data_IF_410795284282
#
_entry.id   IF_410795284282
#
_cell.length_a   1.000
_cell.length_b   1.000
_cell.length_c   1.000
_cell.angle_alpha   90.00
_cell.angle_beta   90.00
_cell.angle_gamma   90.00
#
_symmetry.space_group_name_H-M   'P 1'
#
loop_
_entity.id
_entity.type
_entity.pdbx_description
1 polymer ?
#
# COMPACT_ATOMS: atom_id res chain seq x y z
N UNK A 1 -2.17 13.86 -18.01
CA UNK A 1 -1.89 14.60 -16.35
C UNK A 1 -2.71 13.80 -15.30
N UNK A 2 -4.08 13.03 -15.30
CA UNK A 2 -4.86 12.93 -14.64
C UNK A 2 -4.12 11.02 -14.17
N UNK A 3 -3.78 10.74 -14.83
CA UNK A 3 -2.93 9.42 -14.79
C UNK A 3 -2.06 9.38 -14.26
N UNK A 4 -0.73 10.47 -14.42
CA UNK A 4 0.33 10.25 -13.75
C UNK A 4 -0.07 10.87 -12.12
N UNK A 5 -1.08 11.54 -12.16
CA UNK A 5 -1.79 12.15 -10.50
C UNK A 5 -1.83 11.09 -9.76
N UNK A 6 -2.72 9.96 -10.53
CA UNK A 6 -3.62 8.96 -9.94
C UNK A 6 -2.29 7.78 -9.45
N UNK A 7 -1.49 7.93 -10.18
CA UNK A 7 0.35 6.74 -9.88
C UNK A 7 1.16 7.49 -8.80
N UNK A 8 1.06 8.55 -8.62
CA UNK A 8 1.82 9.34 -7.69
C UNK A 8 0.81 9.14 -6.76
N UNK A 9 -0.50 9.35 -6.32
CA UNK A 9 -1.57 9.34 -5.42
C UNK A 9 -1.32 7.93 -4.47
N UNK A 10 -1.25 6.65 -5.65
CA UNK A 10 -1.86 5.72 -5.31
C UNK A 10 -0.37 5.06 -4.84
N UNK A 11 0.90 5.44 -4.85
CA UNK A 11 2.21 5.44 -4.68
C UNK A 11 2.34 5.77 -3.19
N UNK A 12 1.86 7.05 -2.73
CA UNK A 12 2.32 7.86 -1.68
C UNK A 12 1.04 7.31 -0.48
N UNK A 13 0.15 6.77 -1.19
CA UNK A 13 -1.04 6.43 -0.27
C UNK A 13 -0.57 5.45 0.16
N UNK A 14 -0.27 4.24 -0.12
CA UNK A 14 0.21 3.06 -0.08
C UNK A 14 0.72 2.87 1.20
N UNK A 15 1.56 4.17 1.22
CA UNK A 15 2.48 3.77 3.08
C UNK A 15 1.17 3.80 3.91
N UNK A 16 0.39 5.13 4.32
CA UNK A 16 -0.24 5.42 5.16
C UNK A 16 -1.55 4.42 5.53
N UNK A 17 -1.79 3.40 4.06
CA UNK A 17 -2.59 2.01 4.05
C UNK A 17 -2.05 1.06 4.91
N UNK A 18 -0.37 0.80 4.52
CA UNK A 18 0.24 -0.01 5.13
C UNK A 18 0.24 -0.10 6.58
N UNK A 19 0.43 1.09 6.72
CA UNK A 19 0.46 1.55 8.54
C UNK A 19 -1.07 1.28 9.21
N UNK A 20 -1.54 1.74 8.77
CA UNK A 20 -3.39 1.26 8.88
C UNK A 20 -3.66 -0.13 8.96
N UNK A 21 -2.93 -0.76 8.22
CA UNK A 21 -3.42 -2.46 7.85
C UNK A 21 -2.62 -3.25 8.94
N UNK A 22 -0.99 -2.81 9.29
CA UNK A 22 -0.20 -3.03 10.18
C UNK A 22 -0.58 -2.86 11.57
N UNK A 23 -1.26 -1.87 11.47
CA UNK A 23 -2.23 -1.55 12.98
C UNK A 23 -3.55 -2.23 13.66
N UNK A 24 -4.12 -2.07 12.47
CA UNK A 24 -5.19 -2.37 12.85
C UNK A 24 -5.42 -4.28 12.66
N UNK A 25 -4.69 -4.62 11.71
CA UNK A 25 -5.05 -6.03 11.45
C UNK A 25 -3.40 -7.07 11.87
N UNK A 26 -2.74 -6.09 12.24
CA UNK A 26 -1.34 -6.60 12.83
C UNK A 26 -1.09 -7.59 11.73
N UNK A 27 -0.88 -7.86 10.52
CA UNK A 27 -0.56 -8.19 9.66
C UNK A 27 0.89 -8.62 9.53
N UNK A 28 1.52 -9.58 9.32
CA UNK A 28 2.97 -9.49 9.30
C UNK A 28 3.30 -8.89 7.53
N UNK A 29 4.34 -7.63 7.77
CA UNK A 29 4.70 -6.96 6.39
C UNK A 29 5.69 -8.38 6.27
N UNK A 30 5.61 -8.89 4.71
CA UNK A 30 6.77 -9.27 4.14
C UNK A 30 7.70 -8.74 4.22
N UNK A 31 8.79 -9.33 5.01
CA UNK A 31 10.11 -8.99 5.31
C UNK A 31 11.15 -10.02 4.66
N UNK A 32 10.75 -11.56 4.16
CA UNK A 32 11.16 -12.60 4.44
C UNK A 32 11.85 -13.46 5.49
N UNK A 33 10.72 -12.77 6.48
CA UNK A 33 11.15 -13.83 7.96
C UNK A 33 11.75 -12.81 9.00
N UNK A 34 11.72 -11.61 8.73
CA UNK A 34 12.17 -10.59 9.77
C UNK A 34 11.32 -10.17 10.65
N UNK A 35 10.05 -10.16 10.07
CA UNK A 35 8.52 -9.52 10.93
C UNK A 35 7.81 -10.94 10.75
N UNK A 36 7.40 -11.33 12.24
CA UNK A 36 6.89 -12.80 12.32
C UNK A 36 6.86 -12.96 13.59
N UNK A 37 6.36 -14.56 14.27
CA UNK A 37 6.84 -15.17 15.49
C UNK A 37 8.14 -14.93 15.90
N UNK A 38 8.29 -15.85 14.90
CA UNK A 38 10.12 -16.21 14.66
C UNK A 38 10.68 -15.27 13.66
N UNK A 39 10.47 -13.93 13.71
CA UNK A 39 10.82 -12.71 13.23
C UNK A 39 11.87 -12.05 14.33
N UNK A 40 13.06 -11.29 14.14
CA UNK A 40 13.53 -10.78 15.22
C UNK A 40 13.09 -9.08 15.40
N UNK A 41 11.78 -8.82 14.67
CA UNK A 41 10.75 -7.97 14.61
C UNK A 41 9.35 -8.47 15.06
N UNK A 42 8.86 -8.72 16.07
CA UNK A 42 7.37 -9.01 16.16
C UNK A 42 6.38 -7.75 16.54
N UNK A 43 5.48 -7.68 15.75
CA UNK A 43 4.42 -6.90 15.54
C UNK A 43 3.60 -6.94 16.94
N UNK A 44 2.89 -7.69 17.46
CA UNK A 44 2.42 -8.34 18.77
C UNK A 44 3.34 -7.88 19.91
N UNK A 45 4.39 -7.46 19.70
CA UNK A 45 5.13 -6.63 21.14
C UNK A 45 5.91 -5.76 20.61
N UNK A 46 5.77 -5.39 19.77
CA UNK A 46 5.87 -3.98 19.67
C UNK A 46 5.33 -2.58 19.65
N UNK A 47 6.29 -1.51 20.04
CA UNK A 47 5.37 -0.02 20.37
C UNK A 47 4.96 0.82 18.91
N UNK A 48 4.41 1.40 19.49
CA UNK A 48 4.29 2.57 17.88
C UNK A 48 5.14 2.84 17.02
N UNK A 49 6.41 3.45 17.42
CA UNK A 49 7.28 3.93 16.91
C UNK A 49 8.21 2.70 16.12
N UNK A 50 7.91 1.01 16.54
CA UNK A 50 8.81 0.06 16.16
C UNK A 50 7.66 -0.50 14.90
N UNK A 51 6.60 -0.76 14.82
CA UNK A 51 5.34 -0.69 13.88
C UNK A 51 5.87 0.20 12.89
N UNK A 52 6.04 1.95 13.31
CA UNK A 52 5.99 2.88 11.94
C UNK A 52 7.40 2.14 11.52
N UNK A 53 8.44 1.95 11.95
CA UNK A 53 10.06 1.68 11.55
C UNK A 53 9.80 0.59 10.75
N UNK A 54 9.10 -0.56 10.88
CA UNK A 54 8.58 -2.04 10.33
C UNK A 54 8.29 -1.21 8.81
N UNK A 55 6.83 -0.98 8.94
CA UNK A 55 6.19 -0.67 7.89
C UNK A 55 6.98 0.39 7.10
N UNK A 56 7.58 1.27 6.97
CA UNK A 56 8.85 2.27 5.94
C UNK A 56 9.60 1.44 5.66
N UNK A 57 10.58 0.33 6.26
CA UNK A 57 11.53 -0.63 5.89
C UNK A 57 10.73 -1.40 5.19
N UNK A 58 10.08 -1.49 5.16
CA UNK A 58 9.19 -2.72 4.57
C UNK A 58 8.95 -2.10 3.09
N UNK A 59 8.01 -1.00 3.34
CA UNK A 59 7.88 -0.24 2.14
C UNK A 59 8.51 0.11 1.62
N UNK A 60 10.12 0.90 2.02
CA UNK A 60 11.18 0.97 1.18
C UNK A 60 11.73 -0.16 0.26
N UNK A 61 11.76 -1.50 1.07
CA UNK A 61 12.48 -3.14 -0.03
C UNK A 61 11.63 -3.32 -0.89
N UNK A 62 10.02 -3.30 -0.56
CA UNK A 62 9.04 -3.35 -1.68
C UNK A 62 9.66 -2.59 -2.90
N UNK A 63 9.69 -1.46 -2.55
CA UNK A 63 9.88 -0.36 -3.29
C UNK A 63 10.60 -0.42 -4.70
N UNK A 64 11.83 -0.71 -3.67
CA UNK A 64 13.37 -0.75 -4.38
C UNK A 64 13.11 -2.50 -5.39
N UNK A 65 13.20 -2.93 -5.03
CA UNK A 65 13.06 -4.43 -5.45
C UNK A 65 11.62 -4.49 -6.49
N UNK A 66 10.81 -3.72 -6.82
CA UNK A 66 10.20 -3.63 -7.95
C UNK A 66 8.92 -4.41 -7.57
N UNK A 67 8.63 -4.25 -5.99
CA UNK A 67 7.06 -5.20 -5.72
C UNK A 67 5.76 -4.02 -5.58
N UNK A 68 5.85 -3.25 -5.99
CA UNK A 68 5.70 -1.66 -6.08
C UNK A 68 5.44 -1.21 -7.37
N UNK A 69 5.81 -1.79 -8.52
CA UNK A 69 5.62 -1.33 -9.46
C UNK A 69 4.17 -1.46 -10.24
N UNK A 70 3.68 -1.95 -9.63
CA UNK A 70 1.95 -2.54 -9.42
C UNK A 70 1.27 -1.46 -9.41
N UNK A 71 1.47 -0.72 -8.04
CA UNK A 71 1.08 0.65 -7.18
C UNK A 71 0.73 1.63 -8.49
N UNK A 72 1.64 2.31 -9.30
CA UNK A 72 1.52 3.05 -10.19
C UNK A 72 0.52 2.73 -11.61
N UNK A 73 0.96 1.25 -11.77
CA UNK A 73 -0.28 1.53 -12.98
C UNK A 73 -1.24 0.77 -12.96
N UNK A 74 -1.80 0.59 -11.64
CA UNK A 74 -3.05 0.51 -10.98
C UNK A 74 -3.78 2.02 -10.53
N UNK A 75 -2.82 2.20 -10.26
CA UNK A 75 -3.11 4.23 -9.77
C UNK A 75 -3.38 5.05 -10.89
N UNK A 76 -2.57 4.48 -11.83
CA UNK A 76 -2.76 5.65 -13.30
C UNK A 76 -3.94 5.28 -14.00
N UNK A 77 -4.28 3.82 -14.22
CA UNK A 77 -5.27 3.34 -14.81
C UNK A 77 -6.77 3.85 -14.06
N UNK A 78 -6.45 4.00 -12.56
CA UNK A 78 -7.29 4.07 -11.95
C UNK A 78 -7.93 5.58 -11.89
N UNK A 79 -6.73 6.46 -11.99
CA UNK A 79 -6.85 7.85 -13.05
C UNK A 79 -7.24 8.51 -14.06
N UNK A 80 -7.16 7.84 -14.91
CA UNK A 80 -7.63 7.57 -16.27
C UNK A 80 -8.79 7.59 -16.59
N UNK A 81 -9.43 6.32 -15.83
CA UNK A 81 -10.87 5.90 -15.60
C UNK A 81 -11.80 6.65 -14.92
N UNK A 82 -10.87 6.59 -13.95
CA UNK A 82 -11.97 7.76 -12.83
C UNK A 82 -11.88 9.45 -13.82
N UNK A 83 -10.87 9.78 -13.89
CA UNK A 83 -11.15 11.39 -15.10
C UNK A 83 -12.15 10.81 -16.59
N UNK A 84 -12.19 9.42 -16.79
CA UNK A 84 -13.61 9.77 -17.74
C UNK A 84 -14.74 9.43 -17.76
N UNK A 85 -14.88 9.15 -16.45
CA UNK A 85 -16.37 8.67 -15.51
C UNK A 85 -16.92 9.88 -15.22
N UNK A 86 -15.90 10.80 -14.48
CA UNK A 86 -16.62 11.80 -14.14
C UNK A 86 -15.79 13.34 -14.69
N UNK A 87 -15.47 12.90 -15.91
CA UNK A 87 -15.25 14.29 -16.96
C UNK A 87 -16.08 15.48 -16.43
N UNK A 88 -17.40 15.17 -16.37
CA UNK A 88 -18.26 16.56 -16.32
C UNK A 88 -18.66 17.39 -15.10
N UNK A 89 -18.04 16.32 -13.70
CA UNK A 89 -18.22 16.57 -12.59
C UNK A 89 -17.21 17.45 -12.21
N UNK A 90 -17.65 18.76 -11.32
CA UNK A 90 -17.50 19.87 -10.90
C UNK A 90 -15.86 18.91 -9.50
N UNK A 91 -16.15 18.52 -9.15
CA UNK A 91 -15.55 17.24 -8.38
C UNK A 91 -14.41 16.39 -9.04
N UNK A 92 -13.90 16.29 -10.06
CA UNK A 92 -13.16 15.25 -10.99
C UNK A 92 -11.62 15.00 -10.26
N UNK A 93 -11.44 15.99 -9.69
CA UNK A 93 -9.82 15.93 -9.09
C UNK A 93 -9.95 14.97 -7.90
N UNK A 94 -11.27 15.60 -6.82
CA UNK A 94 -11.17 14.80 -5.63
C UNK A 94 -11.81 13.04 -5.82
N UNK A 95 -12.59 13.25 -6.90
CA UNK A 95 -12.37 11.88 -7.68
C UNK A 95 -11.46 10.70 -7.99
N UNK A 96 -10.62 11.60 -8.79
CA UNK A 96 -9.36 11.13 -9.40
C UNK A 96 -8.70 10.79 -7.79
N UNK A 97 -8.23 11.14 -6.94
CA UNK A 97 -7.81 10.66 -5.94
C UNK A 97 -7.99 10.08 -4.96
N UNK A 98 -9.67 9.85 -4.72
CA UNK A 98 -10.09 8.70 -4.01
C UNK A 98 -10.37 7.18 -4.50
N UNK A 99 -10.54 7.40 -5.80
CA UNK A 99 -10.30 6.14 -6.93
C UNK A 99 -8.94 5.35 -6.92
N UNK A 100 -7.60 6.17 -6.99
CA UNK A 100 -6.55 6.06 -6.90
C UNK A 100 -5.87 5.18 -5.84
N UNK A 101 -6.29 6.02 -4.03
CA UNK A 101 -5.91 5.47 -3.21
C UNK A 101 -6.66 4.02 -3.07
N UNK A 102 -8.40 3.92 -3.42
CA UNK A 102 -8.46 2.26 -3.40
C UNK A 102 -7.97 1.65 -4.14
N UNK A 103 -7.64 1.93 -5.52
CA UNK A 103 -6.67 0.88 -6.45
C UNK A 103 -5.29 0.54 -5.63
N UNK A 104 -5.19 1.92 -4.81
CA UNK A 104 -4.02 0.91 -4.39
C UNK A 104 -3.54 0.52 -3.11
N UNK A 105 -5.07 0.24 -2.72
CA UNK A 105 -4.79 -0.53 -1.13
C UNK A 105 -5.38 -1.44 -2.16
N UNK A 106 -5.67 -2.41 -2.72
CA UNK A 106 -5.87 -3.53 -3.87
C UNK A 106 -4.19 -4.36 -3.24
N UNK A 107 -3.38 -4.05 -4.32
CA UNK A 107 -2.09 -4.46 -4.06
C UNK A 107 -1.41 -4.52 -2.21
N UNK A 108 -1.44 -3.81 -1.54
CA UNK A 108 -1.25 -3.73 -0.24
C UNK A 108 -2.16 -4.78 0.80
N UNK A 109 -2.94 -4.52 0.61
CA UNK A 109 -3.80 -5.71 1.03
C UNK A 109 -4.16 -7.24 0.69
N UNK A 110 -3.13 -7.39 -1.31
CA UNK A 110 -3.05 -8.70 -1.73
C UNK A 110 -1.85 -9.17 -1.28
N UNK A 111 -0.93 -8.44 -0.83
CA UNK A 111 0.83 -8.12 -0.42
C UNK A 111 0.49 -9.13 0.72
N UNK A 112 -0.33 -8.64 1.89
CA UNK A 112 -1.16 -8.37 3.14
C UNK A 112 -1.42 -9.78 3.64
N UNK A 113 -2.42 -10.54 2.38
CA UNK A 113 -2.98 -11.65 2.96
C UNK A 113 -1.91 -12.23 2.18
N UNK A 114 -1.36 -12.49 1.41
CA UNK A 114 -0.06 -13.50 0.25
C UNK A 114 1.12 -13.57 2.19
N UNK A 115 0.95 -12.49 3.00
CA UNK A 115 2.14 -12.87 3.75
C UNK A 115 1.35 -13.41 4.66
N UNK A 116 0.35 -13.70 5.29
CA UNK A 116 -0.57 -14.04 5.95
C UNK A 116 -0.71 -15.58 5.70
N UNK A 117 -0.63 -16.11 4.24
CA UNK A 117 -0.58 -17.33 3.99
C UNK A 117 0.14 -18.19 3.61
N UNK A 118 1.51 -17.31 3.04
CA UNK A 118 2.39 -17.86 2.61
C UNK A 118 3.86 -17.67 3.37
N UNK A 119 3.85 -16.12 3.93
CA UNK A 119 4.70 -16.21 5.19
C UNK A 119 5.29 -16.93 5.77
N UNK A 120 6.86 -16.97 6.19
CA UNK A 120 7.81 -17.78 7.40
C UNK A 120 7.54 -17.35 8.42
N UNK A 121 5.63 -18.00 8.85
CA UNK A 121 6.06 -17.74 10.54
C UNK A 121 6.91 -18.40 11.45
#
# INVERSE_FOLDING_TARGET
>A
MDSIRGAIVALTSSILVALLFAYTFRIPIPMGGMLGPLGGLNPYSMGFSGVLTSVAVAWLFYGLFGGFVILPVFGAIAGHLASQKFSAAGNKRQMVVLWAVLAGMIPVFGLSILDLIIGPW
#
